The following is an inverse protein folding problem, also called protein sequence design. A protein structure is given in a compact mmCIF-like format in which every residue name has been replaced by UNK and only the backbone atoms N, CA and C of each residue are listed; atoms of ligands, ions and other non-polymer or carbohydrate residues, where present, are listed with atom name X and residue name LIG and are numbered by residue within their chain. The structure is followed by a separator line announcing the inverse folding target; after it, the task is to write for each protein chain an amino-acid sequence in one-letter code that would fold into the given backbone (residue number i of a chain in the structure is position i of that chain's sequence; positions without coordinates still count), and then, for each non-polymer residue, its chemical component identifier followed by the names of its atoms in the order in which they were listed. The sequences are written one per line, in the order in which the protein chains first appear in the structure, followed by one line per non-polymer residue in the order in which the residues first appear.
data_IF_160102186427
#
_entry.id   IF_160102186427
#
_cell.length_a   1.000
_cell.length_b   1.000
_cell.length_c   1.000
_cell.angle_alpha   90.00
_cell.angle_beta   90.00
_cell.angle_gamma   90.00
#
_symmetry.space_group_name_H-M   'P 1'
#
loop_
_entity.id
_entity.type
_entity.pdbx_description
1 polymer ?
#
# COMPACT_ATOMS: atom_id res chain seq x y z
N UNK A 1 -13.16 7.84 -3.25
CA UNK A 1 -12.04 7.77 -3.49
C UNK A 1 -11.14 8.95 -2.74
N UNK A 2 -9.97 8.81 -2.44
CA UNK A 2 -9.58 10.20 -1.29
C UNK A 2 -8.86 11.37 -2.22
N UNK A 3 -8.68 12.08 -2.42
CA UNK A 3 -8.47 13.39 -3.10
C UNK A 3 -6.55 12.85 -3.11
N UNK A 4 -6.07 13.10 -4.46
CA UNK A 4 -4.71 12.85 -4.92
C UNK A 4 -3.76 13.90 -4.32
N UNK A 5 -3.74 14.15 -2.80
CA UNK A 5 -3.01 15.35 -2.00
C UNK A 5 -2.50 14.33 -0.95
N UNK A 6 -1.33 15.05 -0.57
CA UNK A 6 -0.76 13.97 0.79
C UNK A 6 -1.69 14.13 2.44
N UNK A 7 -2.36 15.21 2.41
CA UNK A 7 -3.71 15.10 3.78
C UNK A 7 -4.51 14.02 3.58
N UNK A 8 -5.06 14.41 2.33
CA UNK A 8 -6.30 13.36 2.16
C UNK A 8 -5.96 11.82 2.19
N UNK A 9 -4.52 11.73 1.16
CA UNK A 9 -3.66 10.41 1.40
C UNK A 9 -3.84 9.42 2.91
N UNK A 10 -2.92 10.90 3.84
CA UNK A 10 -2.93 10.48 5.18
C UNK A 10 -3.84 10.23 6.18
N UNK A 11 -4.97 10.58 5.82
CA UNK A 11 -6.55 10.77 6.84
C UNK A 11 -6.76 9.25 6.03
N UNK A 12 -7.14 8.95 4.83
CA UNK A 12 -7.53 7.67 4.17
C UNK A 12 -6.77 6.27 4.74
N UNK A 13 -5.45 6.61 5.16
CA UNK A 13 -4.52 5.40 6.19
C UNK A 13 -5.36 4.96 7.46
N UNK A 14 -6.21 3.87 7.44
CA UNK A 14 -6.60 4.03 8.75
C UNK A 14 -5.69 2.31 9.67
N UNK A 15 -5.06 1.99 9.00
CA UNK A 15 -4.33 1.11 9.23
C UNK A 15 -2.76 1.39 9.81
N UNK A 16 -2.13 1.38 10.86
CA UNK A 16 -1.61 1.54 11.78
C UNK A 16 0.05 2.23 10.78
N UNK A 17 0.71 0.74 10.56
CA UNK A 17 1.27 0.34 9.20
C UNK A 17 1.88 0.86 8.35
N UNK A 18 0.39 1.39 7.28
CA UNK A 18 0.20 2.08 6.31
C UNK A 18 0.76 3.38 6.92
N UNK A 19 -0.11 4.17 8.07
CA UNK A 19 0.47 5.48 8.39
C UNK A 19 1.66 5.91 8.79
N UNK A 20 2.32 4.84 9.10
CA UNK A 20 3.84 5.11 9.62
C UNK A 20 4.50 5.05 8.57
N UNK A 21 4.53 3.92 7.85
CA UNK A 21 5.26 3.21 6.58
C UNK A 21 4.72 4.85 5.41
N UNK A 22 3.38 5.56 5.54
CA UNK A 22 3.66 6.84 5.07
C UNK A 22 4.63 8.20 5.65
N UNK A 23 4.40 8.29 6.52
CA UNK A 23 5.34 9.42 7.06
C UNK A 23 6.85 9.42 7.25
N UNK A 24 7.17 8.34 7.31
CA UNK A 24 8.60 7.32 7.12
C UNK A 24 9.32 7.82 5.91
N UNK A 25 8.29 7.47 5.02
CA UNK A 25 8.46 7.43 3.44
C UNK A 25 8.82 8.95 2.73
N UNK A 26 7.74 9.81 3.18
CA UNK A 26 6.87 11.19 3.19
C UNK A 26 8.13 11.37 3.35
N UNK A 27 9.04 11.65 4.45
CA UNK A 27 10.00 12.53 5.10
C UNK A 27 11.23 12.05 4.35
N UNK A 28 11.42 11.02 4.01
CA UNK A 28 12.76 10.40 3.20
C UNK A 28 13.03 10.75 1.67
N UNK A 29 11.30 10.99 1.11
CA UNK A 29 11.49 11.54 -0.14
C UNK A 29 11.46 13.37 -0.25
N UNK A 30 11.17 13.88 0.98
CA UNK A 30 11.06 15.07 1.00
C UNK A 30 12.83 15.85 0.92
N UNK A 31 13.67 14.78 1.70
CA UNK A 31 14.97 14.72 1.93
C UNK A 31 15.91 14.17 0.51
N UNK A 32 15.31 13.53 -0.20
CA UNK A 32 15.86 13.12 -1.56
C UNK A 32 15.81 14.59 -2.68
N UNK A 33 14.49 14.96 -2.67
CA UNK A 33 13.80 16.08 -3.24
C UNK A 33 14.51 17.47 -2.86
N UNK A 34 14.57 17.70 -1.97
CA UNK A 34 15.90 18.74 -1.05
C UNK A 34 17.06 18.83 -1.97
N UNK A 35 17.84 17.51 -1.66
CA UNK A 35 19.33 17.50 -2.46
C UNK A 35 18.80 17.48 -4.44
N UNK A 36 18.53 16.67 -5.06
CA UNK A 36 18.26 16.42 -6.27
C UNK A 36 17.70 17.41 -7.03
N UNK A 37 16.85 18.43 -5.91
CA UNK A 37 15.36 19.36 -6.93
C UNK A 37 14.67 18.97 -7.80
N UNK A 38 14.14 16.92 -7.86
CA UNK A 38 13.58 16.66 -8.83
C UNK A 38 11.94 16.47 -8.00
N UNK A 39 11.35 17.08 -8.15
CA UNK A 39 9.63 16.73 -7.96
C UNK A 39 9.40 15.95 -8.42
N UNK A 40 9.87 14.97 -9.62
CA UNK A 40 9.24 13.77 -9.83
C UNK A 40 9.43 12.16 -8.90
N UNK A 41 10.12 12.12 -7.83
CA UNK A 41 10.16 11.24 -6.42
C UNK A 41 9.38 11.32 -6.00
N UNK A 42 8.64 12.95 -5.44
CA UNK A 42 7.54 13.57 -4.54
C UNK A 42 6.37 12.98 -5.58
N UNK A 43 6.27 13.14 -6.64
CA UNK A 43 5.06 12.94 -7.60
C UNK A 43 4.61 11.51 -8.09
N UNK A 44 5.91 10.22 -8.04
CA UNK A 44 5.49 9.27 -7.66
C UNK A 44 4.91 8.65 -6.67
N UNK A 45 5.62 9.18 -5.40
CA UNK A 45 5.34 9.07 -4.01
C UNK A 45 3.61 9.01 -3.46
N UNK A 46 3.70 10.14 -3.68
CA UNK A 46 1.87 10.80 -3.91
C UNK A 46 0.74 9.78 -4.68
N UNK A 47 1.41 8.99 -5.91
CA UNK A 47 0.70 8.51 -6.73
C UNK A 47 0.58 7.10 -6.14
N UNK A 48 1.71 6.51 -5.89
CA UNK A 48 1.60 5.10 -4.99
C UNK A 48 0.72 4.99 -3.99
N UNK A 49 0.98 6.12 -3.13
CA UNK A 49 0.03 6.18 -1.63
C UNK A 49 -1.40 6.35 -2.03
N UNK A 50 -1.97 7.29 -2.94
CA UNK A 50 -3.25 7.15 -3.55
C UNK A 50 -3.65 5.99 -3.66
N UNK A 51 -2.97 5.21 -4.45
CA UNK A 51 -3.57 3.82 -4.56
C UNK A 51 -3.72 3.04 -3.84
N UNK A 52 -2.81 2.75 -2.95
CA UNK A 52 -2.81 2.24 -1.58
C UNK A 52 -4.26 2.70 -0.61
N UNK A 53 -4.12 4.31 -0.60
CA UNK A 53 -5.67 4.73 0.21
C UNK A 53 -6.85 4.47 -0.63
N UNK A 54 -7.00 3.98 -1.53
CA UNK A 54 -8.20 3.97 -2.25
C UNK A 54 -8.77 2.28 -1.86
N UNK A 55 -7.29 1.69 -2.02
CA UNK A 55 -7.45 0.26 -1.65
C UNK A 55 -7.70 -0.06 -0.08
N UNK A 56 -7.40 0.97 1.03
CA UNK A 56 -7.27 0.50 2.34
C UNK A 56 -8.62 1.37 2.51
N UNK A 57 -9.71 2.07 1.70
CA UNK A 57 -10.89 2.58 1.72
C UNK A 57 -11.47 1.35 1.88
N UNK A 58 -11.58 1.14 0.50
CA UNK A 58 -12.40 -0.34 -0.26
C UNK A 58 -12.65 -1.67 0.50
N UNK A 59 -11.41 -2.09 1.61
CA UNK A 59 -11.38 -3.01 2.19
C UNK A 59 -10.15 -2.92 3.60
N UNK A 60 -10.39 -2.17 4.51
CA UNK A 60 -9.97 -1.89 5.82
C UNK A 60 -9.14 -2.90 6.30
N UNK A 61 -10.09 -4.22 6.34
CA UNK A 61 -9.86 -5.38 7.08
C UNK A 61 -8.94 -6.10 6.00
N UNK A 62 -9.13 -6.60 4.71
CA UNK A 62 -8.18 -7.29 4.20
C UNK A 62 -6.85 -6.55 4.04
N UNK A 63 -6.49 -5.44 4.25
CA UNK A 63 -5.07 -4.42 4.41
C UNK A 63 -5.01 -4.72 5.65
N UNK A 64 -5.55 -4.86 7.06
CA UNK A 64 -5.23 -5.28 8.63
C UNK A 64 -4.39 -6.63 8.31
N UNK A 65 -5.43 -7.71 7.25
CA UNK A 65 -5.07 -9.00 7.19
C UNK A 65 -3.24 -9.09 6.36
N UNK A 66 -3.51 -8.87 5.67
CA UNK A 66 -1.93 -8.38 4.80
C UNK A 66 -0.69 -7.42 5.41
N UNK A 67 -1.28 -7.02 6.34
CA UNK A 67 -0.14 -6.49 7.11
C UNK A 67 0.15 -7.72 8.33
N UNK A 68 -0.98 -8.35 8.90
CA UNK A 68 -0.63 -9.57 9.67
C UNK A 68 -0.07 -10.74 8.96
N UNK A 69 -0.09 -11.02 7.54
CA UNK A 69 0.66 -12.08 7.00
C UNK A 69 2.06 -11.63 6.61
N UNK A 70 2.22 -10.27 6.44
CA UNK A 70 3.69 -9.54 5.84
C UNK A 70 4.45 -9.94 7.39
N UNK A 71 3.62 -9.78 9.01
CA UNK A 71 4.27 -9.40 9.71
C UNK A 71 4.79 -11.20 10.21
N UNK A 72 3.80 -12.17 9.93
CA UNK A 72 3.95 -13.59 9.95
C UNK A 72 5.36 -14.08 9.53
N UNK A 73 4.93 -13.85 7.82
CA UNK A 73 6.52 -14.29 6.69
C UNK A 73 8.00 -12.89 7.44
N UNK A 74 7.84 -12.46 7.70
CA UNK A 74 9.26 -11.40 8.27
C UNK A 74 9.53 -12.39 9.70
N UNK A 75 8.59 -12.82 10.08
CA UNK A 75 9.03 -13.38 11.26
C UNK A 75 9.25 -15.43 11.41
N UNK A 76 9.43 -15.41 9.79
CA UNK A 76 10.01 -16.58 9.44
C UNK A 76 8.70 -17.88 9.79
N UNK A 77 7.23 -17.36 10.42
CA UNK A 77 6.14 -18.27 10.22
C UNK A 77 6.36 -19.40 9.12
N UNK A 78 5.12 -20.07 8.94
CA UNK A 78 4.52 -20.45 7.53
C UNK A 78 3.01 -19.84 7.37
N UNK A 79 3.84 -19.12 6.09
CA UNK A 79 2.97 -18.46 6.01
C UNK A 79 2.04 -19.10 4.84
N UNK A 80 0.35 -19.33 5.04
CA UNK A 80 -0.31 -20.52 4.24
C UNK A 80 -0.50 -20.19 2.34
N UNK A 81 -0.43 -21.10 1.74
CA UNK A 81 0.51 -20.88 0.00
C UNK A 81 -1.72 -20.77 -0.35
N UNK A 82 -1.42 -19.59 -0.66
CA UNK A 82 -2.61 -18.42 -1.20
C UNK A 82 -3.12 -19.78 -2.44
N UNK A 83 -4.54 -19.89 -2.96
CA UNK A 83 -5.47 -20.47 -4.57
C UNK A 83 -4.10 -19.96 -4.95
N UNK A 84 -3.94 -21.01 -6.51
CA UNK A 84 -3.26 -20.83 -7.71
C UNK A 84 -4.23 -20.11 -8.69
N UNK A 85 -3.24 -18.66 -9.24
CA UNK A 85 -3.75 -18.12 -9.62
C UNK A 85 -4.75 -18.42 -10.89
N UNK A 86 -4.46 -19.75 -11.84
CA UNK A 86 -5.32 -20.21 -12.38
C UNK A 86 -6.86 -20.24 -11.97
N UNK A 87 -6.96 -20.87 -10.67
CA UNK A 87 -8.31 -21.16 -9.60
C UNK A 87 -9.30 -19.79 -9.48
N UNK A 88 -8.59 -19.08 -9.33
CA UNK A 88 -9.06 -17.75 -8.90
C UNK A 88 -10.01 -16.97 -10.05
N UNK A 89 -8.67 -17.24 -11.37
CA UNK A 89 -8.89 -16.54 -12.10
C UNK A 89 -10.50 -17.65 -12.83
N UNK A 90 -10.63 -18.79 -13.34
CA UNK A 90 -11.50 -19.73 -13.17
C UNK A 90 -12.97 -19.30 -12.76
N UNK A 91 -12.88 -18.89 -11.35
CA UNK A 91 -13.92 -18.86 -10.57
C UNK A 91 -14.16 -17.46 -10.67
N UNK A 92 -13.98 -16.69 -11.34
CA UNK A 92 -14.20 -15.54 -12.13
C UNK A 92 -14.76 -14.95 -13.10
N UNK A 93 -14.87 -16.16 -13.83
CA UNK A 93 -15.40 -16.31 -15.51
C UNK A 93 -14.31 -16.40 -16.56
N UNK A 94 -12.46 -15.63 -15.86
CA UNK A 94 -11.89 -15.39 -16.63
C UNK A 94 -10.64 -16.53 -17.64
N UNK A 95 -11.29 -16.60 -18.60
CA UNK A 95 -10.18 -18.07 -19.21
C UNK A 95 -8.71 -17.73 -19.55
N UNK A 96 -7.75 -18.77 -19.07
CA UNK A 96 -6.71 -18.41 -18.99
C UNK A 96 -5.65 -19.15 -19.74
#
# INVERSE_FOLDING_TARGET
MPEKNLRAIRAALVVPEDREAFDAGLKAVLDEVRVSLDLGALNSFVHRWWITACDTLKDPEGRRQMHARARQALAGEPVPQGRPWREILAARGIDV
#
